data_IF_997081249876
#
_entry.id   IF_997081249876
#
_cell.length_a   1.000
_cell.length_b   1.000
_cell.length_c   1.000
_cell.angle_alpha   90.00
_cell.angle_beta   90.00
_cell.angle_gamma   90.00
#
_symmetry.space_group_name_H-M   'P 1'
#
loop_
_entity.id
_entity.type
_entity.pdbx_description
1 polymer ?
#
# COMPACT_ATOMS: atom_id res chain seq x y z
N UNK A 1 -10.12 -16.24 17.22
CA UNK A 1 -9.55 -15.00 17.26
C UNK A 1 -9.31 -14.31 16.13
N UNK A 2 -8.70 -12.71 15.85
CA UNK A 2 -8.93 -11.78 15.15
C UNK A 2 -7.78 -12.67 14.21
N UNK A 3 -6.76 -13.09 14.50
CA UNK A 3 -6.18 -13.85 13.51
C UNK A 3 -6.17 -15.12 12.74
N UNK A 4 -7.02 -16.16 13.12
CA UNK A 4 -8.05 -17.02 12.40
C UNK A 4 -8.82 -16.49 11.44
N UNK A 5 -9.87 -15.45 11.95
CA UNK A 5 -10.49 -15.02 11.06
C UNK A 5 -9.89 -14.68 9.93
N UNK A 6 -8.73 -13.64 10.02
CA UNK A 6 -7.97 -12.54 9.05
C UNK A 6 -7.30 -13.62 8.22
N UNK A 7 -6.33 -14.79 8.66
CA UNK A 7 -5.92 -16.06 7.90
C UNK A 7 -6.96 -16.90 7.27
N UNK A 8 -8.33 -16.73 7.52
CA UNK A 8 -9.18 -17.54 6.95
C UNK A 8 -9.52 -16.99 5.59
N UNK A 9 -9.88 -15.49 5.85
CA UNK A 9 -10.19 -14.23 4.89
C UNK A 9 -9.03 -14.31 3.50
N UNK A 10 -7.98 -14.35 4.47
CA UNK A 10 -6.85 -14.05 3.05
C UNK A 10 -6.99 -15.22 2.49
N UNK A 11 -6.63 -16.96 3.04
CA UNK A 11 -6.91 -17.72 2.31
C UNK A 11 -7.93 -17.72 1.49
N UNK A 12 -9.56 -17.88 1.63
CA UNK A 12 -10.48 -18.65 0.91
C UNK A 12 -11.32 -16.97 -0.16
N UNK A 13 -10.91 -15.74 0.26
CA UNK A 13 -11.31 -14.84 -0.43
C UNK A 13 -10.47 -13.74 -1.10
N UNK A 14 -9.36 -13.38 -0.66
CA UNK A 14 -8.21 -13.02 -1.41
C UNK A 14 -7.28 -13.52 -1.89
N UNK A 15 -7.59 -15.30 -1.73
CA UNK A 15 -6.39 -16.63 -2.64
C UNK A 15 -5.00 -16.28 -2.31
N UNK A 16 -4.47 -16.33 -1.27
CA UNK A 16 -3.05 -16.31 -0.97
C UNK A 16 -2.96 -18.23 -0.19
N UNK A 17 -1.79 -18.59 -0.56
CA UNK A 17 -0.69 -17.66 -0.78
C UNK A 17 -0.20 -17.37 -2.40
N UNK A 18 -0.54 -16.03 -2.49
CA UNK A 18 0.52 -16.29 -3.67
C UNK A 18 1.85 -16.82 -4.45
N UNK A 19 1.80 -17.06 -5.45
CA UNK A 19 2.89 -17.73 -5.78
C UNK A 19 4.42 -17.03 -5.79
N UNK A 20 5.50 -17.95 -5.63
CA UNK A 20 6.54 -16.92 -5.86
C UNK A 20 7.03 -17.63 -7.19
N UNK A 21 7.17 -17.15 -8.00
CA UNK A 21 7.37 -17.69 -9.45
C UNK A 21 8.76 -17.10 -10.46
N UNK A 22 9.62 -18.42 -10.42
CA UNK A 22 10.74 -18.00 -10.97
C UNK A 22 10.89 -17.77 -13.01
N UNK A 23 11.13 -16.52 -12.89
CA UNK A 23 10.95 -16.14 -13.79
C UNK A 23 12.14 -16.27 -14.89
N UNK A 24 12.34 -17.67 -15.60
CA UNK A 24 13.14 -18.37 -16.15
C UNK A 24 13.81 -17.43 -17.44
N UNK A 25 12.88 -17.20 -18.43
CA UNK A 25 13.06 -16.27 -19.42
C UNK A 25 13.75 -15.08 -18.70
N UNK A 26 13.37 -14.25 -17.96
CA UNK A 26 14.11 -13.12 -18.12
C UNK A 26 15.43 -13.53 -16.85
N UNK A 27 15.44 -14.30 -15.99
CA UNK A 27 17.16 -14.58 -15.84
C UNK A 27 18.40 -15.00 -16.56
N UNK A 28 17.29 -15.64 -17.90
CA UNK A 28 18.46 -15.82 -18.97
C UNK A 28 18.87 -14.35 -20.01
N UNK A 29 17.69 -13.88 -20.13
CA UNK A 29 18.07 -12.61 -20.87
C UNK A 29 18.78 -11.35 -20.22
N UNK A 30 18.96 -11.25 -18.68
CA UNK A 30 19.75 -10.39 -18.10
C UNK A 30 20.97 -11.01 -17.87
N UNK A 31 21.09 -12.48 -17.57
CA UNK A 31 22.11 -13.45 -17.21
C UNK A 31 22.71 -12.82 -15.96
N UNK A 32 23.13 -13.68 -14.98
CA UNK A 32 23.52 -13.20 -13.67
C UNK A 32 22.73 -14.05 -12.30
N UNK A 33 22.03 -13.02 -11.82
CA UNK A 33 20.90 -13.40 -10.76
C UNK A 33 19.95 -14.27 -11.16
N UNK A 34 19.46 -15.28 -10.65
CA UNK A 34 17.96 -16.10 -10.47
C UNK A 34 17.29 -15.14 -10.59
N UNK A 35 16.18 -14.61 -10.64
CA UNK A 35 15.19 -13.41 -10.67
C UNK A 35 13.67 -14.62 -10.25
N UNK A 36 13.31 -14.39 -9.31
CA UNK A 36 11.81 -14.98 -8.30
C UNK A 36 11.02 -13.50 -8.16
N UNK A 37 9.67 -13.51 -8.86
CA UNK A 37 8.16 -13.20 -8.89
C UNK A 37 7.69 -12.94 -7.76
N UNK A 38 7.29 -12.34 -6.82
CA UNK A 38 6.50 -12.67 -5.57
C UNK A 38 4.85 -12.27 -6.33
N UNK A 39 4.22 -12.64 -6.58
CA UNK A 39 3.12 -12.10 -7.55
C UNK A 39 1.78 -11.96 -6.97
N UNK A 40 1.99 -10.91 -6.37
CA UNK A 40 1.00 -10.12 -5.53
C UNK A 40 0.04 -9.28 -6.88
N UNK A 41 0.00 -9.58 -8.09
CA UNK A 41 -1.02 -9.37 -8.75
C UNK A 41 -1.55 -10.57 -8.80
N UNK A 42 -1.70 -11.52 -8.49
CA UNK A 42 -2.53 -12.81 -8.26
C UNK A 42 -3.83 -12.64 -7.15
N UNK A 43 -3.35 -11.65 -6.05
CA UNK A 43 -4.37 -11.55 -4.91
C UNK A 43 -5.81 -10.75 -5.90
N UNK A 44 -7.00 -11.52 -5.30
CA UNK A 44 -7.77 -10.57 -5.38
C UNK A 44 -7.86 -9.46 -5.47
N UNK A 45 -8.31 -8.50 -6.37
CA UNK A 45 -8.50 -6.96 -6.70
C UNK A 45 -7.27 -6.62 -7.41
N UNK A 46 -6.33 -7.73 -7.75
CA UNK A 46 -5.10 -7.42 -8.54
C UNK A 46 -3.63 -7.06 -7.58
N UNK A 47 -3.47 -6.83 -6.69
CA UNK A 47 -2.25 -5.92 -5.88
C UNK A 47 -2.33 -6.55 -4.58
N UNK A 48 -1.40 -6.00 -3.79
CA UNK A 48 -0.92 -6.51 -2.30
C UNK A 48 -1.79 -5.71 -1.52
N UNK A 49 -2.64 -4.46 -1.74
CA UNK A 49 -3.07 -3.58 -0.95
C UNK A 49 -4.55 -4.40 -0.25
N UNK A 50 -5.07 -5.48 -0.81
CA UNK A 50 -6.26 -5.68 -0.09
C UNK A 50 -5.53 -6.53 0.98
N UNK A 51 -4.68 -6.84 1.38
CA UNK A 51 -3.78 -7.35 2.50
C UNK A 51 -4.48 -6.85 3.49
N UNK A 52 -3.70 -5.11 3.51
CA UNK A 52 -3.90 -4.34 4.60
C UNK A 52 -5.41 -3.55 4.59
N UNK A 53 -5.90 -3.32 3.45
CA UNK A 53 -7.49 -2.82 3.71
C UNK A 53 -8.25 -4.09 4.46
N UNK A 54 -8.22 -5.44 3.96
CA UNK A 54 -9.04 -6.37 4.58
C UNK A 54 -8.73 -6.45 5.88
N UNK A 55 -7.38 -6.88 6.61
CA UNK A 55 -7.02 -6.29 8.14
C UNK A 55 -7.57 -5.51 8.56
N UNK A 56 -7.65 -4.11 8.10
CA UNK A 56 -8.13 -2.58 8.85
C UNK A 56 -9.37 -2.94 9.04
N UNK A 57 -10.23 -3.04 7.64
CA UNK A 57 -11.83 -3.28 7.77
C UNK A 57 -12.27 -4.39 8.61
N UNK A 58 -11.54 -5.53 8.70
CA UNK A 58 -12.13 -6.37 9.98
C UNK A 58 -11.42 -5.68 11.39
N UNK A 59 -10.69 -5.66 11.33
CA UNK A 59 -10.61 -4.27 12.50
C UNK A 59 -11.19 -3.55 13.14
N UNK A 60 -11.91 -2.47 12.07
CA UNK A 60 -12.91 -1.52 12.35
C UNK A 60 -14.34 -1.86 12.40
N UNK A 61 -14.80 -3.15 12.32
CA UNK A 61 -15.00 -4.44 12.62
C UNK A 61 -15.45 -4.76 14.12
N UNK A 62 -14.82 -5.11 14.05
CA UNK A 62 -14.52 -5.22 15.72
C UNK A 62 -14.70 -4.18 16.72
N UNK A 63 -13.94 -3.16 16.63
CA UNK A 63 -14.12 -1.76 16.93
C UNK A 63 -15.49 -1.57 16.98
N UNK A 64 -16.43 -2.00 16.51
CA UNK A 64 -17.95 -1.65 16.40
C UNK A 64 -17.81 -0.15 15.31
N UNK A 65 -16.95 -0.36 14.02
CA UNK A 65 -17.37 1.12 13.22
C UNK A 65 -18.24 0.37 12.50
N UNK A 66 -18.76 1.57 12.31
CA UNK A 66 -20.14 1.63 11.15
C UNK A 66 -19.35 1.65 9.34
N UNK A 67 -18.78 2.50 9.61
CA UNK A 67 -18.19 3.45 8.32
C UNK A 67 -16.66 3.40 8.03
N UNK A 68 -16.38 3.37 6.62
CA UNK A 68 -14.71 3.08 6.53
C UNK A 68 -14.67 4.10 5.41
N UNK A 69 -13.86 5.03 5.48
CA UNK A 69 -13.39 6.07 4.85
C UNK A 69 -11.65 5.62 4.10
N UNK A 70 -11.08 5.98 3.29
CA UNK A 70 -10.20 5.88 2.53
C UNK A 70 -9.53 6.98 1.64
N UNK A 71 -8.14 7.22 1.04
CA UNK A 71 -7.41 7.72 -0.01
C UNK A 71 -7.39 7.03 -0.87
N UNK A 72 -7.35 7.74 -1.76
CA UNK A 72 -6.67 6.74 -3.35
C UNK A 72 -6.23 7.55 -4.61
N UNK A 73 -5.13 7.41 -4.87
CA UNK A 73 -4.75 8.27 -6.22
C UNK A 73 -4.75 7.27 -7.45
N UNK A 74 -3.76 6.09 -7.51
CA UNK A 74 -3.98 5.18 -8.83
C UNK A 74 -5.42 4.20 -8.89
N UNK A 75 -5.77 4.55 -7.57
CA UNK A 75 -7.25 3.82 -7.48
C UNK A 75 -7.24 2.59 -6.77
N UNK A 76 -6.39 1.64 -6.85
CA UNK A 76 -5.90 0.48 -5.90
C UNK A 76 -6.29 0.01 -4.70
N UNK A 77 -5.60 1.25 -3.84
CA UNK A 77 -6.19 1.40 -2.67
C UNK A 77 -7.88 1.33 -2.76
N UNK A 78 -8.36 2.33 -3.30
CA UNK A 78 -10.06 2.77 -2.82
C UNK A 78 -10.90 1.25 -3.76
N UNK A 79 -10.07 0.84 -4.78
CA UNK A 79 -10.38 -0.76 -5.12
C UNK A 79 -10.73 -2.11 -3.84
N UNK A 80 -9.68 -1.77 -3.25
CA UNK A 80 -9.41 -3.29 -2.28
C UNK A 80 -10.28 -2.70 -1.21
N UNK A 81 -10.08 -1.18 -0.60
CA UNK A 81 -11.03 -0.90 0.65
C UNK A 81 -12.59 -0.86 0.21
N UNK A 82 -12.80 -0.59 -0.92
CA UNK A 82 -14.18 -0.66 -1.05
C UNK A 82 -14.74 -2.40 -1.39
N UNK A 83 -14.04 -3.57 -1.73
CA UNK A 83 -13.91 -4.88 -1.85
C UNK A 83 -14.24 -4.68 -0.44
N UNK A 84 -13.45 -4.58 0.54
CA UNK A 84 -13.25 -5.12 1.80
C UNK A 84 -14.43 -4.67 2.52
N UNK A 85 -15.11 -3.56 2.27
CA UNK A 85 -16.35 -3.05 3.03
C UNK A 85 -17.34 -3.45 2.89
N UNK A 86 -17.54 -3.84 1.04
CA UNK A 86 -18.46 -4.76 0.39
C UNK A 86 -18.99 -6.02 1.41
N UNK A 87 -17.83 -6.33 1.70
CA UNK A 87 -17.88 -7.84 2.23
C UNK A 87 -18.01 -8.03 3.40
N UNK A 88 -18.01 -6.73 4.36
CA UNK A 88 -18.24 -6.92 5.90
C UNK A 88 -19.84 -5.70 5.97
N UNK A 89 -20.46 -5.20 4.60
CA UNK A 89 -21.46 -4.64 4.51
C UNK A 89 -21.45 -3.57 5.75
N UNK A 90 -20.07 -2.59 5.10
CA UNK A 90 -19.93 -1.43 5.79
C UNK A 90 -20.25 -0.06 4.90
N UNK A 91 -20.33 0.58 5.48
CA UNK A 91 -20.73 2.30 4.44
C UNK A 91 -19.47 2.16 4.33
N UNK A 92 -18.81 3.07 2.70
CA UNK A 92 -17.67 2.98 2.18
C UNK A 92 -17.43 4.53 1.53
N UNK A 93 -16.67 5.38 2.08
CA UNK A 93 -16.47 6.52 1.28
C UNK A 93 -14.74 6.65 0.82
N UNK A 94 -14.74 6.97 -0.42
CA UNK A 94 -13.49 6.94 -1.19
C UNK A 94 -12.97 7.96 -1.29
N UNK A 95 -11.70 9.14 -0.58
CA UNK A 95 -10.98 10.21 -1.14
C UNK A 95 -10.51 9.79 -2.18
N UNK A 96 -10.59 11.23 -3.14
CA UNK A 96 -9.64 10.67 -4.53
C UNK A 96 -9.54 11.99 -5.41
N UNK A 97 -8.34 12.62 -5.88
CA UNK A 97 -8.22 13.69 -6.53
C UNK A 97 -8.90 14.05 -7.75
N UNK A 98 -9.36 15.35 -7.83
CA UNK A 98 -10.21 15.06 -9.69
C UNK A 98 -9.74 14.53 -10.69
N UNK A 99 -8.44 15.31 -10.13
CA UNK A 99 -7.37 14.48 -11.59
C UNK A 99 -7.13 13.17 -11.76
N UNK A 100 -7.38 12.24 -10.24
CA UNK A 100 -7.10 11.24 -10.26
C UNK A 100 -8.41 10.31 -10.70
N UNK A 101 -9.44 11.09 -10.52
CA UNK A 101 -10.63 10.31 -10.57
C UNK A 101 -10.87 10.68 -12.40
N UNK A 102 -9.92 11.94 -12.94
CA UNK A 102 -10.19 11.17 -14.55
C UNK A 102 -9.55 10.33 -14.94
N UNK A 103 -8.21 10.46 -14.76
CA UNK A 103 -7.02 9.39 -14.81
C UNK A 103 -7.58 7.87 -14.98
N UNK A 104 -8.03 7.52 -13.48
CA UNK A 104 -8.65 6.27 -13.06
C UNK A 104 -9.90 5.92 -13.04
N UNK A 105 -10.81 6.16 -14.48
CA UNK A 105 -11.86 6.04 -14.20
C UNK A 105 -12.48 4.38 -14.09
N UNK A 106 -11.87 3.66 -14.79
CA UNK A 106 -12.30 2.47 -14.17
C UNK A 106 -12.33 1.87 -13.03
N UNK A 107 -11.18 2.34 -12.45
CA UNK A 107 -11.21 2.33 -10.25
C UNK A 107 -11.76 2.58 -10.32
N UNK A 108 -12.30 4.18 -10.43
CA UNK A 108 -13.56 4.68 -10.04
C UNK A 108 -14.95 4.05 -10.10
N UNK A 109 -15.21 3.63 -11.56
CA UNK A 109 -16.87 2.65 -12.10
C UNK A 109 -16.35 1.23 -11.09
N UNK A 110 -15.15 0.64 -10.58
CA UNK A 110 -14.95 0.03 -10.01
C UNK A 110 -15.43 -0.07 -8.34
N UNK A 111 -15.12 0.76 -7.61
CA UNK A 111 -15.68 1.34 -6.24
C UNK A 111 -16.75 1.57 -6.12
N UNK A 112 -17.79 2.20 -6.74
CA UNK A 112 -19.09 2.72 -7.25
C UNK A 112 -19.84 1.03 -7.49
N UNK A 113 -19.25 0.39 -8.23
CA UNK A 113 -19.92 -1.03 -8.61
C UNK A 113 -19.79 -1.64 -7.25
N UNK A 114 -18.61 -1.97 -6.26
CA UNK A 114 -18.84 -2.15 -5.39
C UNK A 114 -19.98 -1.66 -3.91
N UNK A 115 -20.26 -0.57 -4.38
CA UNK A 115 -21.19 0.49 -3.73
C UNK A 115 -20.47 1.28 -2.23
N UNK A 116 -19.32 1.48 -2.89
CA UNK A 116 -19.00 2.85 -2.03
C UNK A 116 -18.98 4.07 -3.05
N UNK A 117 -19.10 5.79 -1.93
CA UNK A 117 -19.26 6.81 -2.32
C UNK A 117 -17.87 7.40 -3.05
N UNK A 118 -17.19 7.52 -3.99
CA UNK A 118 -16.05 7.92 -4.24
C UNK A 118 -16.19 9.79 -4.55
N UNK A 119 -15.28 10.58 -3.42
CA UNK A 119 -15.45 11.65 -3.27
C UNK A 119 -14.43 12.46 -4.26
N UNK A 120 -14.62 13.37 -5.12
CA UNK A 120 -13.83 13.77 -6.05
C UNK A 120 -12.97 15.20 -4.86
N UNK A 121 -11.91 15.11 -4.44
CA UNK A 121 -11.02 16.55 -4.11
C UNK A 121 -10.66 17.62 -5.33
N UNK A 122 -11.39 18.25 -4.87
CA UNK A 122 -11.29 19.93 -6.02
C UNK A 122 -9.95 20.79 -5.48
N UNK A 123 -9.47 20.72 -3.89
CA UNK A 123 -8.83 21.26 -3.44
C UNK A 123 -7.42 21.31 -3.94
N UNK A 124 -6.05 22.25 -3.31
CA UNK A 124 -5.18 21.92 -3.45
C UNK A 124 -4.97 21.34 -5.78
N UNK A 125 -3.86 20.46 -5.53
CA UNK A 125 -2.94 20.08 -6.59
C UNK A 125 -4.02 18.99 -6.95
N UNK A 126 -5.25 18.55 -6.27
CA UNK A 126 -5.98 17.84 -7.00
C UNK A 126 -5.87 16.31 -6.76
N UNK A 127 -4.53 15.92 -6.56
CA UNK A 127 -4.09 14.45 -6.50
C UNK A 127 -4.16 14.13 -5.23
N UNK A 128 -3.59 12.92 -5.05
CA UNK A 128 -3.49 11.55 -3.45
C UNK A 128 -3.09 12.44 -2.47
N UNK A 129 -2.06 13.70 -2.49
CA UNK A 129 -2.35 14.53 -1.43
C UNK A 129 -3.45 14.75 -0.66
N UNK A 130 -4.28 15.82 -1.44
CA UNK A 130 -5.55 16.46 -1.26
C UNK A 130 -6.08 15.39 -0.53
N UNK A 131 -6.00 13.98 -1.22
CA UNK A 131 -7.15 13.31 -0.84
C UNK A 131 -6.89 12.80 0.31
N UNK A 132 -5.62 12.56 0.37
CA UNK A 132 -5.29 12.24 2.07
C UNK A 132 -5.78 13.14 2.87
N UNK A 133 -5.76 14.49 2.99
CA UNK A 133 -5.58 15.61 3.76
C UNK A 133 -7.32 15.63 4.03
N UNK A 134 -7.94 15.22 2.89
CA UNK A 134 -9.67 15.25 3.01
C UNK A 134 -9.78 13.72 4.40
N UNK A 135 -9.52 12.55 3.48
CA UNK A 135 -9.70 12.42 4.08
C UNK A 135 -9.34 11.80 6.06
N UNK A 136 -8.39 12.39 6.14
CA UNK A 136 -7.60 12.88 7.72
C UNK A 136 -8.58 13.92 8.28
N UNK A 137 -9.64 14.53 7.87
CA UNK A 137 -10.09 15.75 8.08
C UNK A 137 -11.45 15.23 8.45
N UNK A 138 -12.03 14.70 7.57
CA UNK A 138 -13.17 13.85 7.56
C UNK A 138 -12.61 12.89 8.91
N UNK A 139 -11.97 11.82 8.75
CA UNK A 139 -12.15 11.37 10.15
C UNK A 139 -11.74 11.59 11.47
N UNK A 140 -11.59 12.63 11.83
CA UNK A 140 -10.87 13.28 12.71
C UNK A 140 -12.70 14.27 12.97
N UNK A 141 -13.30 14.28 12.34
CA UNK A 141 -14.28 14.95 12.45
C UNK A 141 -16.02 13.80 13.21
N UNK A 142 -15.27 12.54 12.32
CA UNK A 142 -16.36 11.40 12.84
C UNK A 142 -16.03 10.28 13.12
N UNK A 143 -15.00 10.28 13.93
CA UNK A 143 -13.74 9.23 14.90
C UNK A 143 -15.07 8.52 15.56
N UNK A 144 -15.68 8.61 16.22
CA UNK A 144 -17.05 7.53 16.76
C UNK A 144 -17.41 6.47 16.10
N UNK A 145 -17.90 6.85 14.89
CA UNK A 145 -17.83 5.81 14.00
C UNK A 145 -17.73 4.95 12.97
N UNK A 146 -16.71 6.21 12.38
CA UNK A 146 -15.49 5.79 11.27
C UNK A 146 -14.29 5.49 11.30
N UNK A 147 -14.16 4.71 10.83
CA UNK A 147 -12.10 4.27 10.41
C UNK A 147 -11.95 4.72 9.09
N UNK A 148 -10.75 5.48 9.22
CA UNK A 148 -9.40 5.74 8.80
C UNK A 148 -8.62 4.16 8.04
N UNK A 149 -8.94 3.72 7.16
CA UNK A 149 -8.36 2.49 6.25
C UNK A 149 -7.04 3.49 5.55
N UNK A 150 -5.48 3.90 6.39
CA UNK A 150 -4.65 4.21 5.02
C UNK A 150 -4.02 3.38 5.00
N UNK A 151 -3.71 3.57 3.23
CA UNK A 151 -3.57 2.63 2.34
C UNK A 151 -1.47 2.65 2.34
N UNK A 152 -1.22 2.92 2.67
CA UNK A 152 0.48 3.24 2.68
C UNK A 152 0.45 2.95 4.12
N UNK A 153 2.89 2.80 4.63
CA UNK A 153 3.37 2.66 5.46
C UNK A 153 3.50 4.16 6.02
N UNK A 154 2.70 4.77 6.41
CA UNK A 154 2.86 6.14 6.17
C UNK A 154 1.92 6.81 7.40
N UNK A 155 1.56 8.39 7.78
CA UNK A 155 0.57 8.68 8.87
C UNK A 155 0.97 8.36 10.23
N UNK A 156 0.49 9.19 10.75
CA UNK A 156 0.75 8.92 12.52
C UNK A 156 0.84 7.64 13.00
N UNK A 157 1.49 7.45 14.20
CA UNK A 157 1.18 5.92 15.09
C UNK A 157 -0.39 6.11 15.50
N UNK A 158 -0.72 4.55 14.94
CA UNK A 158 0.07 3.57 14.55
C UNK A 158 -0.30 2.79 13.72
N UNK A 159 -0.37 4.27 12.48
CA UNK A 159 -0.94 3.20 11.22
C UNK A 159 0.22 2.77 10.25
N UNK A 160 1.86 3.22 10.16
CA UNK A 160 2.87 2.59 10.07
C UNK A 160 2.92 1.05 10.07
N UNK A 161 2.59 0.89 11.52
CA UNK A 161 2.93 -0.77 12.23
C UNK A 161 1.73 -1.48 11.65
N UNK A 162 0.33 -0.42 11.58
CA UNK A 162 -0.95 -1.51 11.37
C UNK A 162 -0.52 -2.41 10.04
N UNK A 163 -0.26 -1.26 8.78
CA UNK A 163 0.01 -1.68 7.50
C UNK A 163 1.25 -2.27 7.46
N UNK A 164 2.09 -2.24 8.16
CA UNK A 164 3.60 -3.34 8.17
C UNK A 164 3.01 -4.65 8.61
N UNK A 165 2.43 -4.90 9.94
CA UNK A 165 1.55 -6.12 10.12
C UNK A 165 0.99 -6.95 9.20
N UNK A 166 0.33 -5.91 8.35
CA UNK A 166 -0.78 -6.96 7.56
C UNK A 166 -0.32 -6.62 6.29
N UNK A 167 0.65 -6.01 5.54
CA UNK A 167 1.38 -6.45 4.36
C UNK A 167 2.46 -7.54 5.08
N UNK A 168 2.96 -7.70 6.09
CA UNK A 168 4.36 -8.83 6.32
C UNK A 168 3.73 -10.11 5.41
N UNK A 169 2.48 -10.64 5.67
CA UNK A 169 2.31 -11.85 4.93
C UNK A 169 2.69 -12.06 3.55
N UNK A 170 3.08 -11.03 2.96
CA UNK A 170 4.10 -11.16 1.65
C UNK A 170 5.36 -11.77 2.05
N UNK A 171 6.05 -11.18 2.83
CA UNK A 171 7.61 -11.82 3.33
C UNK A 171 7.71 -12.66 3.61
N UNK A 172 6.97 -13.42 4.85
CA UNK A 172 6.67 -14.35 5.25
C UNK A 172 6.57 -15.53 4.32
N UNK A 173 5.49 -15.32 3.83
CA UNK A 173 4.98 -16.57 2.26
C UNK A 173 6.25 -16.83 1.26
N UNK A 174 6.66 -15.69 1.21
CA UNK A 174 7.93 -15.42 0.33
C UNK A 174 9.24 -16.29 0.64
N UNK A 175 9.71 -16.01 2.06
CA UNK A 175 10.69 -16.61 2.88
C UNK A 175 10.57 -18.32 2.74
N UNK A 176 9.05 -18.51 3.33
CA UNK A 176 9.09 -19.85 2.87
C UNK A 176 9.16 -20.44 1.76
N UNK A 177 7.89 -20.11 0.26
CA UNK A 177 8.30 -20.35 -0.40
C UNK A 177 9.64 -20.73 -0.90
N UNK A 178 10.88 -19.58 -0.72
CA UNK A 178 11.71 -19.46 -1.83
C UNK A 178 12.68 -21.34 -1.22
N UNK A 179 12.46 -21.06 0.49
CA UNK A 179 13.13 -22.08 0.88
C UNK A 179 12.46 -24.04 -0.13
N UNK A 180 10.98 -23.66 0.13
CA UNK A 180 10.44 -25.01 -0.72
C UNK A 180 10.92 -25.18 -2.11
N UNK A 181 11.28 -23.86 -3.03
CA UNK A 181 11.81 -24.19 -3.89
C UNK A 181 12.88 -24.28 -4.51
N UNK A 182 13.74 -23.32 -3.29
CA UNK A 182 15.32 -23.87 -4.12
C UNK A 182 16.01 -24.91 -2.86
N UNK A 183 15.36 -24.89 -2.07
CA UNK A 183 16.54 -26.02 -0.50
C UNK A 183 16.82 -25.40 -0.06
N UNK A 184 16.91 -24.07 -0.49
CA UNK A 184 18.38 -22.43 0.45
C UNK A 184 17.73 -21.82 1.41
N UNK A 185 18.02 -21.43 2.10
CA UNK A 185 17.63 -20.84 3.38
C UNK A 185 17.10 -19.53 3.22
N UNK A 186 17.93 -18.72 2.42
CA UNK A 186 17.09 -17.32 2.22
C UNK A 186 17.68 -16.66 0.75
N UNK A 187 17.03 -15.79 -0.22
CA UNK A 187 17.90 -15.21 -0.98
C UNK A 187 18.94 -14.36 -0.89
N UNK A 188 20.05 -14.40 -1.60
CA UNK A 188 20.85 -13.47 -1.76
C UNK A 188 20.17 -11.61 -1.67
N UNK A 189 19.27 -11.01 -2.08
CA UNK A 189 18.42 -10.00 -2.05
C UNK A 189 17.22 -9.92 -2.50
N UNK A 190 16.56 -8.89 -1.77
CA UNK A 190 15.02 -8.48 -2.23
C UNK A 190 14.83 -7.10 -2.81
N UNK A 191 14.44 -7.03 -4.02
CA UNK A 191 13.65 -6.23 -4.48
C UNK A 191 12.84 -5.64 -4.71
N UNK A 192 12.01 -4.44 -4.17
CA UNK A 192 10.39 -3.70 -4.32
C UNK A 192 10.49 -2.41 -4.28
N UNK A 193 9.81 -1.65 -5.09
CA UNK A 193 9.51 -0.71 -5.53
C UNK A 193 9.24 0.13 -4.37
N UNK A 194 9.07 1.51 -4.23
CA UNK A 194 8.59 2.29 -3.04
C UNK A 194 8.37 3.27 -3.76
N UNK A 195 7.06 3.72 -3.19
CA UNK A 195 6.09 4.55 -3.17
C UNK A 195 5.84 5.06 -1.89
N UNK A 196 4.56 4.73 -0.81
CA UNK A 196 4.50 5.14 0.14
C UNK A 196 4.82 3.89 1.05
N UNK A 197 5.43 2.88 0.02
CA UNK A 197 6.20 2.07 0.86
C UNK A 197 5.34 0.95 1.17
N UNK A 198 3.99 0.86 1.13
CA UNK A 198 3.58 -0.65 1.69
C UNK A 198 3.67 -2.00 1.09
N UNK A 199 4.46 -1.97 0.04
CA UNK A 199 5.03 -3.50 -0.60
C UNK A 199 6.24 -3.75 0.02
N UNK A 200 6.93 -2.74 -0.14
CA UNK A 200 8.29 -2.65 0.48
C UNK A 200 8.88 -3.05 1.97
N UNK A 201 7.72 -2.88 2.65
CA UNK A 201 7.56 -2.85 4.04
C UNK A 201 7.19 -4.37 4.28
N UNK A 202 6.48 -4.87 3.50
CA UNK A 202 5.69 -5.97 3.46
C UNK A 202 6.30 -7.19 3.20
N UNK A 203 7.01 -7.35 2.14
CA UNK A 203 8.09 -7.87 1.78
C UNK A 203 9.64 -8.00 2.49
N UNK A 204 10.07 -7.01 3.32
CA UNK A 204 11.26 -6.55 3.93
C UNK A 204 11.24 -6.92 5.67
N UNK A 205 10.42 -6.60 6.03
CA UNK A 205 9.87 -6.78 6.88
C UNK A 205 10.31 -8.28 7.69
N UNK A 206 9.98 -9.16 7.26
CA UNK A 206 10.19 -10.74 7.43
C UNK A 206 11.42 -11.00 7.53
N UNK A 207 12.02 -10.04 6.63
CA UNK A 207 13.78 -10.69 6.39
C UNK A 207 15.01 -9.55 7.37
N UNK A 208 14.26 -8.53 8.00
CA UNK A 208 14.96 -7.58 8.57
C UNK A 208 16.15 -8.04 9.60
N UNK A 209 16.16 -8.89 10.56
CA UNK A 209 17.16 -10.02 10.88
C UNK A 209 18.30 -11.04 10.52
N UNK A 210 17.61 -10.87 9.13
CA UNK A 210 18.49 -12.00 8.12
C UNK A 210 19.59 -10.93 7.85
N UNK A 211 20.72 -10.70 8.38
CA UNK A 211 22.01 -9.57 7.49
C UNK A 211 22.52 -10.29 6.71
N UNK A 212 22.32 -11.31 5.85
CA UNK A 212 22.88 -12.07 4.89
C UNK A 212 22.19 -11.38 3.66
N UNK A 213 20.90 -11.18 3.62
CA UNK A 213 20.05 -10.68 2.63
C UNK A 213 20.06 -9.01 2.81
N UNK A 214 20.07 -9.05 1.33
CA UNK A 214 20.80 -7.99 0.85
C UNK A 214 19.08 -7.01 0.35
N UNK A 215 18.97 -5.57 0.89
CA UNK A 215 17.72 -5.04 0.50
C UNK A 215 17.58 -3.92 -0.35
N UNK A 216 16.97 -4.03 -1.11
CA UNK A 216 17.06 -2.74 -2.00
C UNK A 216 15.54 -2.14 -2.65
N UNK A 217 15.25 -0.77 -2.17
CA UNK A 217 14.05 -0.40 -2.58
C UNK A 217 14.67 0.60 -4.09
N UNK A 218 13.66 0.13 -4.65
CA UNK A 218 13.17 1.29 -5.58
C UNK A 218 12.39 2.74 -5.97
N UNK A 219 13.10 3.43 -5.56
CA UNK A 219 11.80 4.90 -5.96
C UNK A 219 12.05 5.56 -7.64
N UNK A 220 10.65 6.11 -7.86
CA UNK A 220 10.94 6.80 -8.95
C UNK A 220 11.88 8.22 -8.97
N UNK A 221 12.21 7.90 -10.26
CA UNK A 221 13.60 8.83 -10.32
C UNK A 221 12.76 9.74 -11.61
N UNK A 222 11.87 9.58 -12.00
CA UNK A 222 10.93 10.69 -12.83
C UNK A 222 12.08 10.99 -13.87
N UNK A 223 12.29 12.14 -14.27
CA UNK A 223 13.33 12.80 -14.90
C UNK A 223 14.59 13.22 -14.71
N UNK A 224 14.47 12.62 -13.52
CA UNK A 224 16.11 12.58 -13.07
C UNK A 224 16.35 12.91 -11.72
N UNK A 225 16.74 12.62 -10.42
CA UNK A 225 16.57 12.89 -9.18
C UNK A 225 17.39 13.96 -8.50
N UNK A 226 18.01 14.58 -9.77
CA UNK A 226 19.05 16.36 -9.51
C UNK A 226 17.69 17.08 -9.90
N UNK A 227 16.91 16.88 -10.71
CA UNK A 227 16.16 17.39 -11.22
C UNK A 227 14.58 17.73 -10.03
N UNK A 228 13.56 18.34 -10.25
CA UNK A 228 12.09 18.86 -9.50
C UNK A 228 11.33 17.40 -10.03
N UNK A 229 11.44 17.08 -10.95
CA UNK A 229 10.72 16.17 -11.22
C UNK A 229 10.79 14.67 -11.02
N UNK A 230 11.15 14.39 -9.91
CA UNK A 230 10.94 12.81 -9.34
C UNK A 230 9.93 12.92 -7.55
N UNK A 231 9.71 11.22 -7.69
CA UNK A 231 9.16 11.04 -6.54
C UNK A 231 10.41 9.93 -5.33
N UNK A 232 11.38 10.69 -5.45
CA UNK A 232 12.76 9.71 -4.93
C UNK A 232 12.57 10.34 -3.26
N UNK A 233 11.49 10.24 -2.49
CA UNK A 233 11.49 10.93 -1.20
C UNK A 233 12.56 10.08 -0.37
N UNK A 234 12.85 9.06 0.26
CA UNK A 234 13.78 8.26 0.78
C UNK A 234 15.83 9.07 0.28
N UNK A 235 15.82 9.38 -0.82
CA UNK A 235 16.72 9.44 -1.62
C UNK A 235 17.59 10.99 -1.04
N UNK A 236 16.50 11.78 -1.55
CA UNK A 236 16.30 13.38 -1.81
C UNK A 236 15.45 14.06 -0.79
N UNK A 237 14.49 13.12 -0.08
CA UNK A 237 13.73 14.38 1.09
C UNK A 237 14.42 14.72 2.00
N UNK A 238 14.03 15.25 2.92
CA UNK A 238 14.41 15.73 4.03
C UNK A 238 13.20 15.90 5.36
N UNK A 239 13.65 15.76 6.77
CA UNK A 239 12.48 15.67 7.50
C UNK A 239 11.29 16.63 7.52
N UNK A 240 9.75 16.58 7.25
CA UNK A 240 9.42 17.41 7.55
C UNK A 240 8.08 16.51 7.97
N UNK A 241 6.83 17.64 8.46
CA UNK A 241 5.80 17.40 8.85
C UNK A 241 4.93 17.05 7.58
N UNK A 242 3.66 15.96 7.40
CA UNK A 242 2.95 16.01 6.55
C UNK A 242 1.87 14.95 6.84
N UNK A 243 0.66 14.98 6.91
CA UNK A 243 -0.40 14.44 7.08
C UNK A 243 -0.50 13.73 8.78
N UNK A 244 0.20 15.33 9.32
CA UNK A 244 -0.02 14.54 11.06
C UNK A 244 1.15 14.12 11.64
N UNK A 245 2.26 13.77 10.79
CA UNK A 245 3.60 12.97 11.27
C UNK A 245 4.86 14.06 10.96
N UNK A 246 5.59 12.93 11.34
CA UNK A 246 7.17 13.84 10.93
C UNK A 246 7.43 12.65 10.12
N UNK A 247 8.05 12.88 9.14
CA UNK A 247 8.27 12.00 7.68
C UNK A 247 9.17 12.47 6.71
N UNK A 248 9.70 12.03 5.65
CA UNK A 248 10.52 12.76 4.80
C UNK A 248 10.15 12.84 3.45
N UNK A 249 10.00 14.38 3.23
CA UNK A 249 9.45 15.20 2.13
C UNK A 249 10.21 15.45 1.29
N UNK A 250 9.80 15.59 0.09
CA UNK A 250 10.06 17.04 -0.76
C UNK A 250 9.75 17.90 -1.12
N UNK A 251 11.18 19.21 -0.64
CA UNK A 251 10.62 20.25 -0.44
C UNK A 251 11.60 21.29 -1.60
N UNK A 252 10.95 22.52 -1.95
CA UNK A 252 11.47 23.53 -2.66
C UNK A 252 12.41 24.37 -1.92
N UNK A 253 13.57 24.89 -2.41
CA UNK A 253 14.42 26.12 -1.98
C UNK A 253 13.80 27.03 -0.32
N UNK A 254 12.54 27.06 -0.69
CA UNK A 254 12.11 28.07 0.66
C UNK A 254 11.35 26.90 1.53
N UNK A 255 11.31 25.68 1.24
CA UNK A 255 10.81 24.51 2.75
C UNK A 255 9.34 24.23 2.33
N UNK A 256 8.48 25.11 1.09
CA UNK A 256 6.96 24.20 0.73
C UNK A 256 7.48 22.99 0.44
N UNK A 257 6.28 22.20 0.45
CA UNK A 257 6.21 20.69 0.21
C UNK A 257 5.80 20.49 -1.00
N UNK A 258 6.90 19.88 -2.19
CA UNK A 258 6.26 19.73 -3.55
C UNK A 258 5.36 18.07 -3.57
N UNK A 259 4.64 18.25 -4.57
CA UNK A 259 3.28 17.23 -4.71
C UNK A 259 4.30 15.62 -4.21
N UNK A 260 4.13 14.89 -3.41
CA UNK A 260 4.13 13.69 -3.43
C UNK A 260 3.54 12.67 -4.57
N UNK A 261 4.44 12.18 -5.33
CA UNK A 261 3.99 11.47 -7.08
C UNK A 261 3.62 10.34 -6.43
#
# INVERSE_FOLDING_TARGET
SFQEELNQLLRQYVGRETPLYYAKNLTQHIGGAKIYLKREDLNHTGAHKINNALGQVLLAKRMGKKKIIAETGAGQHGVATATAAALFNMECTIYMGEEDVKRQALNVFRMELLGAKVEAVTDGSRVLKDAVNAALRSWVANIDDTHYILGSALGPHPFPEIVRDFQSVIGREAKQQYRDLTGENLPDALVACVGGGSNAIGLFHPFVEDESVAMYGAEAAGLGVDTEHHAATLTKGRPGVLHGSLMDVLQDAHGQILEAF
#
